data_IF_747322542852
#
_entry.id   IF_747322542852
#
_cell.length_a   1.000
_cell.length_b   1.000
_cell.length_c   1.000
_cell.angle_alpha   90.00
_cell.angle_beta   90.00
_cell.angle_gamma   90.00
#
_symmetry.space_group_name_H-M   'P 1'
#
loop_
_entity.id
_entity.type
_entity.pdbx_description
1 polymer ?
#
# COMPACT_ATOMS: atom_id res chain seq x y z
N UNK A 1 16.35 9.64 26.33
CA UNK A 1 15.01 9.63 26.65
C UNK A 1 14.19 9.87 25.58
N UNK A 2 13.74 8.81 24.91
CA UNK A 2 12.93 9.35 23.43
C UNK A 2 11.43 9.48 24.49
N UNK A 3 10.78 10.54 23.47
CA UNK A 3 9.09 10.65 24.17
C UNK A 3 8.59 10.05 23.09
N UNK A 4 7.73 8.84 22.93
CA UNK A 4 6.71 8.55 22.20
C UNK A 4 5.55 9.74 21.37
N UNK A 5 6.02 10.31 20.52
CA UNK A 5 5.12 10.88 19.80
C UNK A 5 3.82 10.05 19.24
N UNK A 6 2.50 11.04 20.23
CA UNK A 6 0.98 10.22 20.32
C UNK A 6 0.46 11.33 19.14
N UNK A 7 -0.07 10.46 18.03
CA UNK A 7 -0.80 10.41 17.01
C UNK A 7 -2.19 10.49 16.93
N UNK A 8 -2.97 11.46 16.43
CA UNK A 8 -4.09 11.85 16.42
C UNK A 8 -5.05 10.58 15.94
N UNK A 9 -5.85 10.03 16.42
CA UNK A 9 -6.89 9.25 16.00
C UNK A 9 -7.83 10.05 14.79
N UNK A 10 -7.75 10.37 13.43
CA UNK A 10 -9.19 9.99 12.98
C UNK A 10 -10.07 9.35 12.68
N UNK A 11 -11.26 9.60 13.48
CA UNK A 11 -12.62 8.65 13.66
C UNK A 11 -14.05 9.07 12.65
N UNK A 12 -13.66 8.86 11.10
CA UNK A 12 -14.57 9.00 10.51
C UNK A 12 -16.28 8.23 10.62
N UNK A 13 -17.34 8.90 10.87
CA UNK A 13 -18.29 8.36 11.84
C UNK A 13 -19.08 8.80 10.91
N UNK A 14 -20.21 7.89 9.63
CA UNK A 14 -21.13 8.25 8.52
C UNK A 14 -22.26 7.40 9.62
N UNK A 15 -23.68 8.40 9.61
CA UNK A 15 -24.53 8.18 10.16
C UNK A 15 -25.93 7.43 9.12
N UNK A 16 -26.90 6.11 9.59
CA UNK A 16 -27.83 5.93 8.81
C UNK A 16 -28.84 4.73 9.89
N UNK A 17 -29.79 5.88 10.90
CA UNK A 17 -30.60 4.51 11.57
C UNK A 17 -31.82 3.98 10.55
N UNK A 18 -32.62 2.64 11.54
CA UNK A 18 -33.18 2.71 12.03
C UNK A 18 -33.31 1.60 12.86
N UNK A 19 -34.00 2.01 14.30
CA UNK A 19 -33.97 1.28 15.54
C UNK A 19 -35.08 -0.48 14.78
N UNK A 20 -34.07 -1.02 16.11
CA UNK A 20 -34.28 -2.61 16.04
C UNK A 20 -33.10 -3.09 17.67
N UNK A 21 -34.25 -4.06 18.28
CA UNK A 21 -33.52 -4.31 19.32
C UNK A 21 -32.12 -4.82 19.49
N UNK A 22 -31.15 -4.28 19.69
CA UNK A 22 -29.64 -4.53 20.09
C UNK A 22 -29.20 -5.60 20.76
N UNK A 23 -29.12 -7.22 19.98
CA UNK A 23 -28.12 -7.69 20.93
C UNK A 23 -26.77 -7.09 20.62
N UNK A 24 -26.42 -6.30 21.69
CA UNK A 24 -24.91 -5.54 21.93
C UNK A 24 -24.17 -6.80 21.58
N UNK A 25 -23.71 -6.72 19.95
CA UNK A 25 -22.60 -7.36 19.66
C UNK A 25 -21.18 -6.51 19.61
N UNK A 26 -20.27 -6.67 20.57
CA UNK A 26 -18.93 -6.05 20.69
C UNK A 26 -18.06 -6.85 20.29
N UNK A 27 -17.54 -5.86 19.01
CA UNK A 27 -16.53 -6.61 18.27
C UNK A 27 -14.82 -6.42 19.50
N UNK A 28 -13.77 -6.96 19.03
CA UNK A 28 -13.01 -7.54 19.97
C UNK A 28 -12.04 -7.58 19.10
N UNK A 29 -10.71 -7.08 18.65
CA UNK A 29 -9.67 -7.56 18.12
C UNK A 29 -8.59 -6.97 18.80
N UNK A 30 -7.82 -7.72 19.03
CA UNK A 30 -6.67 -8.17 19.94
C UNK A 30 -5.38 -7.23 18.87
N UNK A 31 -4.68 -6.42 19.56
CA UNK A 31 -3.86 -5.43 19.08
C UNK A 31 -2.10 -6.13 19.51
N UNK A 32 -1.04 -6.19 18.91
CA UNK A 32 -0.10 -5.98 19.97
C UNK A 32 1.08 -5.65 18.59
N UNK A 33 0.82 -3.69 19.28
CA UNK A 33 1.93 -3.14 18.66
C UNK A 33 2.99 -2.97 18.93
N UNK A 34 3.92 -3.01 17.97
CA UNK A 34 5.66 -2.56 17.85
C UNK A 34 5.79 -1.13 18.51
N UNK A 35 6.24 -1.01 19.68
CA UNK A 35 6.65 0.32 20.28
C UNK A 35 7.96 1.05 19.90
N UNK A 36 8.96 -0.12 19.04
CA UNK A 36 10.01 0.97 18.56
C UNK A 36 9.90 1.28 17.24
N UNK A 37 8.43 1.30 16.37
CA UNK A 37 8.00 1.84 15.09
C UNK A 37 7.48 3.11 15.68
N UNK A 38 7.16 4.10 14.65
CA UNK A 38 5.88 5.06 14.61
C UNK A 38 4.55 4.27 13.77
N UNK A 39 3.57 4.93 13.82
CA UNK A 39 2.58 3.45 13.42
C UNK A 39 1.25 4.42 13.36
N UNK A 40 0.04 4.60 12.50
CA UNK A 40 -1.35 4.35 12.77
C UNK A 40 -1.84 3.39 12.83
N UNK A 41 -2.62 3.70 13.45
CA UNK A 41 -4.19 2.46 13.21
C UNK A 41 -5.10 3.07 13.20
N UNK A 42 -5.56 2.66 11.85
CA UNK A 42 -7.17 2.85 11.23
C UNK A 42 -8.16 1.66 11.36
N UNK A 43 -9.54 2.38 11.72
CA UNK A 43 -10.31 1.52 12.47
C UNK A 43 -11.66 1.68 11.46
N UNK A 44 -12.31 0.91 10.50
CA UNK A 44 -13.26 0.89 9.69
C UNK A 44 -14.40 0.29 10.37
N UNK A 45 -15.67 1.09 10.85
CA UNK A 45 -16.93 0.10 11.21
C UNK A 45 -18.22 0.27 10.53
N UNK A 46 -18.09 -1.00 9.67
CA UNK A 46 -19.57 -0.93 8.55
C UNK A 46 -20.81 -1.39 9.14
N UNK A 47 -21.46 -0.36 8.58
CA UNK A 47 -22.69 -0.86 9.70
C UNK A 47 -23.57 -0.11 10.79
N UNK A 48 -22.69 1.31 11.37
CA UNK A 48 -23.36 2.06 12.11
C UNK A 48 -23.25 2.42 13.48
N UNK A 49 -22.26 1.54 13.81
CA UNK A 49 -21.46 1.78 15.59
C UNK A 49 -21.57 3.03 15.49
N UNK A 50 -21.05 3.58 16.81
CA UNK A 50 -21.43 4.64 17.86
C UNK A 50 -20.04 5.15 18.10
N UNK A 51 -18.95 3.85 18.44
CA UNK A 51 -17.86 4.20 18.95
C UNK A 51 -16.83 3.17 18.50
N UNK A 52 -15.51 3.59 18.53
CA UNK A 52 -14.85 2.38 18.76
C UNK A 52 -13.80 2.78 19.78
N UNK A 53 -13.23 2.16 20.59
CA UNK A 53 -12.26 2.52 21.68
C UNK A 53 -10.47 1.59 21.60
N UNK A 54 -10.18 2.11 21.37
CA UNK A 54 -8.56 1.47 21.38
C UNK A 54 -7.55 1.27 23.17
N UNK A 55 -7.90 0.54 23.55
CA UNK A 55 -7.08 0.31 24.93
C UNK A 55 -6.71 -0.79 25.53
N UNK A 56 -5.45 -0.92 26.15
CA UNK A 56 -5.18 -2.04 26.17
C UNK A 56 -4.78 -3.11 25.45
N UNK A 57 -4.36 -2.55 24.54
CA UNK A 57 -3.95 -3.54 23.01
C UNK A 57 -4.97 -4.21 22.42
N UNK A 58 -6.14 -3.68 22.63
CA UNK A 58 -7.43 -4.23 22.06
C UNK A 58 -7.97 -3.13 21.48
N UNK A 59 -8.78 -3.05 20.08
CA UNK A 59 -10.31 -2.41 20.14
C UNK A 59 -11.60 -3.35 20.31
N UNK A 60 -12.08 -2.39 20.67
CA UNK A 60 -13.63 -2.68 20.82
C UNK A 60 -14.55 -1.51 20.50
N UNK A 61 -16.10 -2.27 19.73
CA UNK A 61 -16.76 -1.33 19.24
C UNK A 61 -17.79 -1.92 19.71
N UNK A 62 -18.98 -1.18 20.54
CA UNK A 62 -20.31 -1.86 20.68
C UNK A 62 -21.10 -1.33 19.71
N UNK A 63 -21.98 -2.36 19.30
CA UNK A 63 -23.05 -2.43 18.16
C UNK A 63 -22.04 -2.31 16.54
N UNK A 64 -21.41 -3.08 16.72
CA UNK A 64 -20.65 -3.04 15.66
C UNK A 64 -20.45 -5.23 15.48
N UNK A 65 -21.11 -5.71 14.03
CA UNK A 65 -21.02 -6.77 13.63
C UNK A 65 -19.56 -6.77 13.78
N UNK A 66 -18.76 -6.28 12.85
CA UNK A 66 -17.51 -6.28 12.33
C UNK A 66 -16.68 -5.01 12.15
N UNK A 67 -15.09 -4.95 12.52
CA UNK A 67 -14.53 -4.17 12.24
C UNK A 67 -13.67 -4.14 11.56
N UNK A 68 -12.74 -3.08 10.76
CA UNK A 68 -11.88 -3.18 10.23
C UNK A 68 -10.45 -2.78 10.54
N UNK A 69 -9.67 -3.37 11.16
CA UNK A 69 -8.23 -2.28 11.98
C UNK A 69 -7.15 -2.96 10.71
N UNK A 70 -6.64 -1.34 10.56
CA UNK A 70 -5.31 -1.52 9.58
C UNK A 70 -4.18 -0.59 10.61
N UNK A 71 -3.36 -1.62 10.27
CA UNK A 71 -1.78 -0.85 10.75
C UNK A 71 -1.40 -0.33 10.16
N UNK A 72 -0.60 0.60 10.05
CA UNK A 72 0.76 1.41 9.12
C UNK A 72 2.15 1.55 9.63
N UNK A 73 3.14 1.20 9.21
CA UNK A 73 4.09 1.59 10.05
C UNK A 73 4.74 2.33 9.49
N UNK A 74 5.54 3.05 10.24
CA UNK A 74 6.56 3.96 9.08
C UNK A 74 8.02 3.84 9.43
N UNK A 75 8.97 4.30 8.68
CA UNK A 75 10.42 4.68 8.68
C UNK A 75 11.13 6.19 9.02
N UNK A 76 11.57 6.14 9.96
CA UNK A 76 12.21 7.07 10.55
C UNK A 76 12.02 8.42 9.97
N UNK A 77 12.04 8.54 8.33
CA UNK A 77 11.30 9.52 7.51
C UNK A 77 10.04 9.82 7.66
N UNK A 78 9.23 9.36 7.98
CA UNK A 78 7.44 9.07 7.75
C UNK A 78 7.33 8.90 6.73
N UNK A 79 7.48 7.70 5.99
CA UNK A 79 7.29 6.78 4.63
C UNK A 79 6.84 5.54 5.49
N UNK A 80 5.59 5.33 4.68
CA UNK A 80 4.87 3.94 5.01
C UNK A 80 6.12 2.71 4.43
N UNK A 81 6.62 1.62 5.45
CA UNK A 81 7.23 0.64 5.39
C UNK A 81 6.41 -0.34 5.44
N UNK A 82 5.62 -0.92 6.06
CA UNK A 82 4.98 -2.05 6.18
C UNK A 82 3.52 -1.66 6.53
N UNK A 83 2.32 -2.29 6.37
CA UNK A 83 1.08 -2.49 6.43
C UNK A 83 0.60 -3.80 6.71
N UNK A 84 -0.18 -4.01 8.25
CA UNK A 84 -1.18 -5.18 8.80
C UNK A 84 -2.15 -5.00 8.18
N UNK A 85 -3.20 -5.56 7.49
CA UNK A 85 -4.81 -5.48 7.57
C UNK A 85 -4.88 -7.13 9.39
N UNK A 86 -5.51 -6.27 10.02
CA UNK A 86 -5.59 -7.33 11.40
C UNK A 86 -6.72 -8.27 11.07
N UNK A 87 -6.50 -9.68 11.05
CA UNK A 87 -7.40 -10.94 11.37
C UNK A 87 -8.37 -11.04 9.60
N UNK A 88 -7.66 -10.42 8.41
CA UNK A 88 -8.24 -10.19 7.52
C UNK A 88 -8.31 -11.17 6.54
N UNK A 89 -7.80 -12.20 7.10
CA UNK A 89 -7.75 -13.69 5.86
C UNK A 89 -8.98 -14.45 6.49
N UNK A 90 -9.52 -15.28 6.00
CA UNK A 90 -10.90 -16.11 6.10
C UNK A 90 -10.29 -17.20 7.70
N UNK A 91 -9.15 -17.05 7.51
CA UNK A 91 -8.79 -18.07 8.49
C UNK A 91 -8.04 -16.53 10.05
N UNK A 92 -8.59 -15.60 9.84
CA UNK A 92 -8.06 -15.31 10.97
C UNK A 92 -6.32 -14.35 11.19
N UNK A 93 -6.07 -14.49 9.87
CA UNK A 93 -4.54 -14.28 10.10
C UNK A 93 -4.60 -12.61 9.75
N UNK A 94 -3.80 -12.12 10.04
CA UNK A 94 -3.27 -10.66 9.25
C UNK A 94 -2.59 -10.70 7.96
N UNK A 95 -3.03 -9.52 6.93
CA UNK A 95 -2.64 -9.66 6.21
C UNK A 95 -1.48 -8.16 6.22
N UNK A 96 -0.29 -8.94 5.31
CA UNK A 96 1.28 -7.87 5.72
C UNK A 96 1.21 -7.52 4.36
N UNK A 97 1.67 -6.45 3.66
CA UNK A 97 2.62 -6.23 2.39
C UNK A 97 3.45 -4.55 3.34
N UNK A 98 4.71 -4.89 2.12
CA UNK A 98 6.04 -3.78 2.31
C UNK A 98 6.18 -3.05 1.81
N UNK A 99 6.88 -2.29 1.90
CA UNK A 99 7.14 -1.02 0.98
C UNK A 99 8.91 -0.91 0.93
N UNK A 100 9.43 -0.99 -0.56
CA UNK A 100 10.81 -0.77 -0.06
C UNK A 100 11.53 0.68 -0.88
N UNK A 101 12.23 1.57 -0.24
CA UNK A 101 13.00 2.81 -0.80
C UNK A 101 14.32 2.68 -1.47
N UNK A 102 14.25 2.71 -2.00
CA UNK A 102 16.28 2.67 -2.28
C UNK A 102 16.57 4.51 -2.29
N UNK A 103 17.93 4.51 -2.68
CA UNK A 103 18.75 5.52 -1.87
C UNK A 103 18.40 6.77 -1.80
N UNK A 104 18.08 7.27 -3.46
CA UNK A 104 17.43 8.38 -3.38
C UNK A 104 15.98 8.49 -2.86
N UNK A 105 15.31 7.66 -1.86
CA UNK A 105 13.95 7.37 -1.22
C UNK A 105 12.91 7.26 -2.33
N UNK A 106 13.12 6.84 -3.27
CA UNK A 106 12.12 6.58 -4.10
C UNK A 106 11.66 4.91 -3.48
N UNK A 107 10.02 4.99 -4.18
CA UNK A 107 9.28 3.93 -3.75
C UNK A 107 9.78 2.58 -5.19
N UNK A 108 10.73 1.86 -4.73
CA UNK A 108 11.67 0.54 -5.51
C UNK A 108 10.60 -1.02 -5.55
N UNK A 109 10.46 -1.31 -4.21
CA UNK A 109 9.52 -2.26 -4.19
C UNK A 109 8.64 -2.68 -3.32
N UNK A 110 7.28 -3.24 -4.11
CA UNK A 110 6.24 -3.67 -3.16
C UNK A 110 6.11 -4.96 -2.87
N UNK A 111 6.24 -5.28 -1.65
CA UNK A 111 5.85 -6.81 -1.36
C UNK A 111 4.55 -7.21 -1.65
N UNK A 112 4.20 -8.55 -2.01
CA UNK A 112 3.45 -9.62 -1.97
C UNK A 112 2.39 -9.34 -0.67
N UNK A 113 1.71 -9.24 -0.87
CA UNK A 113 0.26 -9.55 0.24
C UNK A 113 -0.05 -10.71 0.99
N UNK A 114 0.66 -10.86 2.28
CA UNK A 114 1.50 -12.09 3.06
C UNK A 114 0.49 -12.56 4.05
N UNK A 115 0.03 -13.71 4.33
CA UNK A 115 -0.59 -13.94 5.77
C UNK A 115 -0.14 -13.92 6.83
N UNK A 116 0.31 -13.55 7.88
CA UNK A 116 0.71 -14.17 9.20
C UNK A 116 -0.20 -14.23 9.95
N UNK A 117 -0.42 -15.51 10.56
CA UNK A 117 -1.32 -15.96 11.65
C UNK A 117 -0.70 -15.59 12.90
N UNK A 118 -1.24 -15.38 13.91
CA UNK A 118 -1.14 -14.60 15.09
C UNK A 118 -0.31 -13.15 15.27
N UNK A 119 -0.32 -12.72 14.38
CA UNK A 119 0.57 -11.60 14.43
C UNK A 119 -0.14 -9.95 15.09
N UNK A 120 -1.61 -9.88 15.20
CA UNK A 120 -2.14 -8.95 15.96
C UNK A 120 -2.08 -7.58 15.76
N UNK A 121 -1.52 -7.10 13.85
CA UNK A 121 -0.99 -6.06 13.98
C UNK A 121 0.70 -5.46 14.38
N UNK A 122 1.21 -6.69 14.83
CA UNK A 122 2.61 -6.34 15.37
C UNK A 122 3.67 -6.00 14.00
N UNK A 123 4.69 -5.22 13.76
CA UNK A 123 5.59 -4.90 13.47
C UNK A 123 6.40 -6.17 12.71
N UNK A 124 6.72 -6.93 11.44
CA UNK A 124 7.05 -8.28 11.22
C UNK A 124 8.57 -7.48 10.54
N UNK A 125 10.04 -7.89 10.91
CA UNK A 125 11.14 -7.37 10.39
C UNK A 125 10.83 -7.89 8.89
N UNK A 126 11.63 -7.11 7.97
CA UNK A 126 11.78 -7.55 6.66
C UNK A 126 12.34 -8.94 6.36
N UNK A 127 13.12 -9.45 7.06
CA UNK A 127 13.52 -10.66 6.83
C UNK A 127 12.84 -11.70 7.25
N UNK A 128 11.94 -12.15 8.47
CA UNK A 128 11.20 -12.73 8.82
C UNK A 128 9.79 -12.61 7.50
N UNK A 129 9.53 -11.46 7.54
CA UNK A 129 8.34 -11.23 6.33
C UNK A 129 8.51 -12.12 4.80
N UNK A 130 10.10 -11.85 4.51
CA UNK A 130 10.61 -12.50 3.40
C UNK A 130 10.22 -14.22 3.51
N UNK A 131 10.81 -14.81 4.76
CA UNK A 131 11.03 -16.16 4.62
C UNK A 131 9.51 -16.75 4.86
N UNK A 132 8.55 -15.45 5.55
CA UNK A 132 6.85 -15.93 5.28
C UNK A 132 6.35 -15.93 4.15
N UNK A 133 6.62 -15.37 3.42
CA UNK A 133 6.18 -14.96 1.79
C UNK A 133 6.77 -16.06 1.09
N UNK A 134 8.03 -16.11 1.17
CA UNK A 134 8.41 -17.46 0.33
C UNK A 134 7.96 -18.73 0.39
N UNK A 135 7.54 -19.29 1.66
CA UNK A 135 7.20 -20.32 2.09
C UNK A 135 5.65 -20.30 1.93
N UNK A 136 5.07 -19.60 1.63
CA UNK A 136 3.46 -19.18 1.38
C UNK A 136 3.68 -19.07 0.07
N UNK A 137 4.15 -18.70 -0.64
CA UNK A 137 4.16 -18.07 -2.90
C UNK A 137 5.00 -19.33 -3.02
N UNK A 138 6.09 -19.93 -2.36
CA UNK A 138 7.03 -21.34 -3.20
C UNK A 138 7.92 -20.41 -4.28
N UNK A 139 7.98 -19.05 -4.48
CA UNK A 139 8.92 -18.85 -4.90
C UNK A 139 9.49 -17.75 -3.96
N UNK A 140 11.00 -16.92 -4.52
CA UNK A 140 11.95 -16.32 -4.01
C UNK A 140 11.84 -14.48 -4.88
N UNK A 141 10.79 -14.48 -5.65
CA UNK A 141 10.98 -12.73 -6.61
C UNK A 141 8.95 -12.53 -5.96
N UNK A 142 9.58 -12.30 -4.49
CA UNK A 142 8.05 -11.58 -3.58
C UNK A 142 7.47 -10.37 -4.01
N UNK A 143 8.19 -9.23 -5.10
CA UNK A 143 8.12 -8.11 -4.62
C UNK A 143 7.92 -8.04 -6.30
N UNK A 144 6.96 -6.60 -6.51
CA UNK A 144 7.00 -6.04 -7.88
C UNK A 144 7.95 -4.87 -7.77
N UNK A 145 8.86 -4.75 -8.69
CA UNK A 145 10.22 -3.88 -8.52
C UNK A 145 10.07 -2.63 -9.69
N UNK A 146 10.11 -1.65 -9.23
CA UNK A 146 10.47 -0.44 -9.98
C UNK A 146 11.47 0.00 -10.35
N UNK A 147 12.30 0.17 -11.63
CA UNK A 147 13.60 0.40 -12.39
C UNK A 147 13.33 1.97 -12.39
N UNK A 148 13.72 2.78 -12.27
CA UNK A 148 14.48 3.92 -12.37
C UNK A 148 15.78 4.43 -13.30
N UNK A 149 15.63 5.43 -14.12
CA UNK A 149 16.73 6.05 -14.57
C UNK A 149 17.81 6.72 -13.55
N UNK A 150 19.11 6.84 -13.90
CA UNK A 150 19.64 7.59 -13.04
C UNK A 150 19.76 9.35 -13.42
N UNK A 151 18.84 9.98 -13.79
CA UNK A 151 18.43 10.79 -14.40
C UNK A 151 18.12 11.55 -13.08
N UNK A 152 17.37 12.87 -12.06
CA UNK A 152 16.89 13.40 -11.30
C UNK A 152 15.34 13.44 -11.62
N UNK A 153 15.49 13.10 -13.02
CA UNK A 153 13.78 12.84 -13.40
C UNK A 153 13.10 11.97 -13.12
N UNK A 154 13.81 10.88 -12.44
CA UNK A 154 13.39 9.82 -11.95
C UNK A 154 12.42 8.90 -12.66
N UNK A 155 12.46 8.83 -13.94
CA UNK A 155 11.17 8.26 -14.79
C UNK A 155 11.62 6.93 -14.70
N UNK A 156 10.16 6.41 -14.69
CA UNK A 156 10.66 4.55 -15.02
C UNK A 156 10.65 4.05 -15.97
N UNK A 157 11.87 3.30 -16.24
CA UNK A 157 12.35 2.18 -17.23
C UNK A 157 12.09 1.15 -17.33
N UNK A 158 11.24 0.71 -15.85
CA UNK A 158 11.06 -0.79 -16.53
C UNK A 158 10.38 -1.19 -14.88
N UNK A 159 9.91 -2.20 -15.20
CA UNK A 159 8.76 -2.62 -14.09
C UNK A 159 9.27 -4.40 -14.14
N UNK A 160 10.00 -5.00 -12.78
CA UNK A 160 9.91 -6.28 -12.48
C UNK A 160 8.53 -7.19 -12.04
N UNK A 161 7.96 -8.25 -12.26
CA UNK A 161 6.69 -8.46 -11.54
C UNK A 161 6.88 -9.67 -10.76
N UNK A 162 6.35 -9.71 -9.38
CA UNK A 162 6.68 -10.94 -8.82
C UNK A 162 6.30 -12.26 -9.76
N UNK A 163 7.56 -13.21 -8.89
CA UNK A 163 7.46 -14.91 -9.69
C UNK A 163 8.88 -15.01 -10.34
N UNK A 164 9.36 -15.64 -10.28
CA UNK A 164 10.75 -16.09 -11.26
C UNK A 164 10.61 -15.86 -12.26
N UNK A 165 9.51 -16.46 -12.88
CA UNK A 165 9.28 -16.36 -14.48
C UNK A 165 8.89 -14.99 -14.89
N UNK A 166 7.99 -14.43 -14.23
CA UNK A 166 7.84 -12.50 -14.52
C UNK A 166 8.55 -12.16 -14.15
N UNK A 167 9.65 -12.20 -13.28
CA UNK A 167 11.07 -11.07 -12.72
C UNK A 167 12.05 -11.33 -14.18
N UNK A 168 12.57 -12.27 -14.78
CA UNK A 168 13.29 -12.21 -15.51
C UNK A 168 12.94 -11.83 -16.83
N UNK A 169 11.85 -11.10 -17.03
CA UNK A 169 10.90 -10.50 -18.16
C UNK A 169 10.23 -9.37 -18.41
N UNK A 170 11.16 -8.02 -17.79
CA UNK A 170 10.87 -7.27 -17.29
C UNK A 170 9.92 -6.27 -17.70
N UNK A 171 8.97 -5.33 -18.10
CA UNK A 171 8.48 -4.54 -18.98
C UNK A 171 9.28 -3.34 -18.85
N UNK A 172 9.48 -2.73 -20.16
CA UNK A 172 10.75 -1.78 -20.07
C UNK A 172 10.08 -0.80 -21.01
N UNK A 173 10.43 0.59 -21.12
CA UNK A 173 10.66 1.84 -21.33
C UNK A 173 11.24 2.70 -21.60
N UNK A 174 11.93 3.42 -22.91
CA UNK A 174 12.66 4.40 -23.07
C UNK A 174 12.17 5.32 -23.62
N UNK A 175 12.69 6.73 -23.14
CA UNK A 175 12.36 7.72 -23.65
C UNK A 175 13.48 8.53 -24.47
N UNK A 176 13.14 8.83 -25.42
CA UNK A 176 13.90 9.29 -26.37
C UNK A 176 12.84 10.32 -27.43
N UNK A 177 13.65 11.36 -27.82
CA UNK A 177 13.52 12.84 -28.85
C UNK A 177 12.97 11.37 -29.73
N UNK A 178 11.90 12.21 -30.83
CA UNK A 178 11.37 11.96 -32.00
C UNK A 178 12.66 11.83 -33.15
N UNK A 179 12.66 10.74 -34.01
CA UNK A 179 13.55 11.34 -35.29
C UNK A 179 12.84 11.82 -36.38
N UNK A 180 13.48 12.05 -37.34
CA UNK A 180 12.93 12.55 -38.76
C UNK A 180 11.86 12.15 -39.13
N UNK A 181 10.65 12.70 -39.82
CA UNK A 181 9.67 11.82 -40.11
C UNK A 181 8.78 10.20 -39.43
N UNK A 182 9.23 11.03 -38.33
CA UNK A 182 8.36 9.51 -37.08
C UNK A 182 7.22 10.19 -36.86
N UNK A 183 6.83 11.23 -35.92
CA UNK A 183 5.56 12.07 -35.53
C UNK A 183 5.05 12.81 -36.37
N UNK A 184 3.67 12.16 -37.09
CA UNK A 184 2.74 12.90 -37.39
C UNK A 184 2.60 14.17 -36.73
N UNK A 185 2.17 15.51 -37.13
CA UNK A 185 1.59 16.74 -36.97
C UNK A 185 0.69 16.69 -37.47
N UNK A 186 -0.80 16.86 -36.42
CA UNK A 186 -1.39 17.33 -36.81
C UNK A 186 -2.32 18.70 -36.29
N UNK A 187 -3.37 19.39 -37.01
CA UNK A 187 -3.38 20.71 -36.59
C UNK A 187 -5.12 20.54 -36.51
N UNK A 188 -6.07 21.16 -35.68
CA UNK A 188 -7.65 21.51 -35.40
C UNK A 188 -7.47 23.09 -35.68
N UNK A 189 -8.85 22.42 -36.71
CA UNK A 189 -9.21 24.11 -37.28
C UNK A 189 -10.76 23.57 -36.96
N UNK A 190 -11.59 24.81 -37.83
CA UNK A 190 -12.63 25.10 -37.50
C UNK A 190 -13.58 23.80 -38.80
N UNK A 191 -12.55 23.33 -39.88
CA UNK A 191 -12.88 22.30 -40.74
C UNK A 191 -12.48 20.63 -39.63
N UNK A 192 -12.20 20.49 -38.68
CA UNK A 192 -11.89 19.55 -38.08
C UNK A 192 -10.28 18.95 -38.04
N UNK A 193 -9.63 17.93 -37.59
CA UNK A 193 -8.58 17.65 -37.88
C UNK A 193 -8.02 17.67 -39.33
N UNK A 194 -6.39 18.13 -39.62
CA UNK A 194 -6.06 18.04 -40.87
C UNK A 194 -4.87 17.78 -40.43
N UNK A 195 -4.00 16.90 -41.01
CA UNK A 195 -2.57 16.18 -41.03
C UNK A 195 -1.62 17.70 -41.78
N UNK A 196 -0.96 18.41 -41.03
CA UNK A 196 -0.34 19.16 -41.52
C UNK A 196 0.82 18.87 -41.91
N UNK A 197 1.95 17.83 -41.55
CA UNK A 197 2.84 17.38 -42.07
C UNK A 197 3.20 16.65 -41.15
N UNK A 198 4.78 16.65 -40.24
CA UNK A 198 5.27 15.89 -38.97
C UNK A 198 6.45 17.20 -38.39
N UNK A 199 6.92 16.55 -37.13
CA UNK A 199 7.29 16.82 -36.49
C UNK A 199 8.64 17.49 -36.38
N UNK A 200 9.70 17.95 -36.49
CA UNK A 200 11.03 18.83 -36.37
C UNK A 200 11.94 17.41 -35.69
N UNK A 201 12.78 16.70 -36.03
CA UNK A 201 13.74 15.98 -35.16
C UNK A 201 14.03 16.56 -33.77
N UNK A 202 13.77 16.11 -32.33
CA UNK A 202 13.95 16.41 -31.19
C UNK A 202 12.78 17.83 -30.70
N UNK A 203 12.12 18.03 -31.65
CA UNK A 203 10.74 18.51 -30.89
C UNK A 203 9.68 18.26 -29.98
N UNK A 204 9.83 16.88 -30.05
CA UNK A 204 9.03 15.76 -28.99
C UNK A 204 10.14 15.22 -27.89
#
# INVERSE_FOLDING_TARGET
>A
MKRPLRFSMSLSILFLSPMSAIVSVAVDIPLSLSSEKNYIVEVVLPGGSTSANIEDGRITAEGASQALATVVYYDGLGRPEQTARVGFTATGADLLSTVGYDEAGREYRQGLPTPVSGNNGCYVNPSTYGQTAQSYYGDTYLYRETLYENSPLSRTVGVKNPGAVWNAHPKTAAYRCNTAGEVVLFRISSDGVQRVGRYTPGAL
#
